data_IF_075743991681
#
_entry.id   IF_075743991681
#
_cell.length_a   1.000
_cell.length_b   1.000
_cell.length_c   1.000
_cell.angle_alpha   90.00
_cell.angle_beta   90.00
_cell.angle_gamma   90.00
#
_symmetry.space_group_name_H-M   'P 1'
#
loop_
_entity.id
_entity.type
_entity.pdbx_description
1 polymer ?
#
# COMPACT_ATOMS: atom_id res chain seq x y z
N UNK A 1 -2.64 -12.15 12.90
CA UNK A 1 -2.34 -10.87 13.69
C UNK A 1 -2.72 -9.74 12.68
N UNK A 2 -3.52 -9.00 13.55
CA UNK A 2 -4.35 -7.89 12.92
C UNK A 2 -4.11 -6.35 13.56
N UNK A 3 -3.64 -5.66 13.06
CA UNK A 3 -3.60 -4.04 13.37
C UNK A 3 -4.29 -3.10 12.72
N UNK A 4 -4.47 -2.35 13.74
CA UNK A 4 -5.18 -1.01 13.05
C UNK A 4 -4.41 0.25 13.54
N UNK A 5 -5.04 1.00 12.58
CA UNK A 5 -4.31 1.93 12.12
C UNK A 5 -5.33 3.52 12.21
N UNK A 6 -5.37 4.18 13.43
CA UNK A 6 -6.44 5.17 14.07
C UNK A 6 -5.62 6.15 14.32
N UNK A 7 -6.35 7.55 14.00
CA UNK A 7 -6.03 8.98 13.99
C UNK A 7 -6.61 10.19 13.23
N UNK A 8 -6.50 11.04 12.99
CA UNK A 8 -7.18 12.02 12.49
C UNK A 8 -6.65 12.05 10.57
N UNK A 9 -7.16 12.75 9.51
CA UNK A 9 -6.76 12.85 8.87
C UNK A 9 -5.80 13.41 8.35
N UNK A 10 -4.27 13.07 7.80
CA UNK A 10 -3.14 13.69 7.50
C UNK A 10 -2.49 13.50 8.59
N UNK A 11 -2.58 12.79 9.25
CA UNK A 11 -1.59 11.82 10.45
C UNK A 11 -0.38 10.76 10.23
N UNK A 12 -0.89 10.74 9.02
CA UNK A 12 0.12 10.10 8.55
C UNK A 12 -0.10 8.34 8.27
N UNK A 13 -1.15 8.07 8.41
CA UNK A 13 -1.42 6.49 8.73
C UNK A 13 -1.06 6.00 7.43
N UNK A 14 -1.52 5.89 6.15
CA UNK A 14 -1.31 5.83 4.74
C UNK A 14 0.49 5.39 4.68
N UNK A 15 1.30 6.10 5.03
CA UNK A 15 2.40 6.43 5.00
C UNK A 15 3.61 5.22 6.41
N UNK A 16 2.48 5.01 7.66
CA UNK A 16 2.98 4.11 8.56
C UNK A 16 2.21 3.03 7.64
N UNK A 17 1.20 2.71 7.05
CA UNK A 17 0.72 1.27 6.21
C UNK A 17 1.92 0.74 5.20
N UNK A 18 2.61 1.73 4.85
CA UNK A 18 3.32 1.74 4.10
C UNK A 18 4.59 1.15 4.02
N UNK A 19 5.31 2.01 5.00
CA UNK A 19 6.56 1.65 5.66
C UNK A 19 6.55 0.41 6.70
N UNK A 20 5.97 0.51 7.44
CA UNK A 20 5.54 -0.88 8.38
C UNK A 20 4.83 -1.94 8.48
N UNK A 21 4.05 -1.96 7.13
CA UNK A 21 3.38 -3.65 6.67
C UNK A 21 3.60 -3.69 5.80
N UNK A 22 3.47 -2.39 4.47
CA UNK A 22 3.54 -3.22 3.30
C UNK A 22 5.23 -3.15 2.65
N UNK A 23 5.85 -2.69 2.91
CA UNK A 23 7.16 -2.70 2.15
C UNK A 23 7.72 -3.95 2.75
N UNK A 24 8.01 -4.31 4.52
CA UNK A 24 8.59 -5.28 4.79
C UNK A 24 7.76 -6.86 4.27
N UNK A 25 6.78 -6.35 4.04
CA UNK A 25 5.92 -7.55 3.15
C UNK A 25 5.91 -7.82 1.70
N UNK A 26 6.41 -6.80 1.20
CA UNK A 26 6.57 -7.17 -0.47
C UNK A 26 8.49 -7.69 -0.03
N UNK A 27 8.92 -7.35 0.78
CA UNK A 27 10.44 -7.57 0.77
C UNK A 27 10.36 -9.20 0.95
N UNK A 28 9.34 -9.52 1.64
CA UNK A 28 9.20 -11.32 2.56
C UNK A 28 8.71 -12.11 1.37
N UNK A 29 8.32 -11.61 -0.30
CA UNK A 29 7.48 -12.15 -1.70
C UNK A 29 6.34 -12.28 -1.09
N UNK A 30 5.53 -11.79 -0.52
CA UNK A 30 4.21 -11.23 -0.03
C UNK A 30 3.31 -10.73 -0.70
N UNK A 31 2.61 -11.49 -1.77
CA UNK A 31 1.75 -10.31 -2.27
C UNK A 31 0.12 -9.87 -0.85
N UNK A 32 0.61 -8.40 -1.96
CA UNK A 32 -0.83 -7.47 -1.35
C UNK A 32 -1.64 -6.69 -2.06
N UNK A 33 -2.63 -7.33 -1.21
CA UNK A 33 -4.36 -6.62 -1.90
C UNK A 33 -4.63 -5.54 -1.14
N UNK A 34 -4.58 -4.23 -1.69
CA UNK A 34 -4.89 -2.94 -1.34
C UNK A 34 -5.71 -1.84 -1.84
N UNK A 35 -6.42 -1.22 -1.36
CA UNK A 35 -6.83 -0.21 -1.93
C UNK A 35 -6.36 1.29 -1.44
N UNK A 36 -5.19 1.07 -0.85
CA UNK A 36 -4.36 2.49 -1.00
C UNK A 36 -3.98 2.81 -1.85
N UNK A 37 -3.93 3.73 -2.59
CA UNK A 37 -3.20 4.02 -3.77
C UNK A 37 -1.20 4.36 -3.49
N UNK A 38 -0.82 2.86 -4.38
CA UNK A 38 0.70 2.75 -4.57
C UNK A 38 0.90 3.63 -5.92
N UNK A 39 2.05 3.89 -6.26
CA UNK A 39 2.97 3.86 -7.14
C UNK A 39 3.64 2.66 -7.22
N UNK A 40 2.98 1.82 -8.35
CA UNK A 40 3.66 0.30 -8.58
C UNK A 40 5.38 0.32 -9.14
N UNK A 41 4.90 0.98 -10.27
CA UNK A 41 6.30 1.43 -10.86
C UNK A 41 7.58 2.06 -10.04
N UNK A 42 6.95 2.63 -8.68
CA UNK A 42 8.28 3.64 -8.18
C UNK A 42 8.65 1.84 -7.11
N UNK A 43 7.88 1.20 -6.67
CA UNK A 43 7.80 -0.30 -5.72
C UNK A 43 9.03 -1.07 -6.64
N UNK A 44 8.86 -1.22 -7.90
CA UNK A 44 9.52 -1.77 -9.41
C UNK A 44 11.14 -1.14 -9.37
N UNK A 45 10.89 0.04 -9.32
CA UNK A 45 12.27 0.67 -9.30
C UNK A 45 13.05 0.50 -8.31
N UNK A 46 12.59 -0.25 -7.02
CA UNK A 46 13.59 0.10 -5.99
C UNK A 46 13.45 -1.62 -5.40
N UNK A 47 12.77 -2.62 -5.89
CA UNK A 47 12.79 -3.40 -4.80
C UNK A 47 12.77 -4.53 -6.40
N UNK A 48 12.45 -4.41 -7.58
CA UNK A 48 12.24 -5.01 -9.13
C UNK A 48 11.49 -5.42 -9.68
N UNK A 49 11.67 -6.51 -10.76
CA UNK A 49 10.23 -6.69 -11.52
C UNK A 49 9.39 -7.50 -10.40
N UNK A 50 9.65 -8.41 -9.60
CA UNK A 50 8.82 -8.89 -9.11
C UNK A 50 7.53 -8.69 -8.18
N UNK A 51 8.17 -7.37 -7.85
CA UNK A 51 7.19 -6.19 -7.37
C UNK A 51 5.99 -6.25 -7.72
N UNK A 52 6.09 -6.25 -9.06
CA UNK A 52 4.98 -6.12 -9.64
C UNK A 52 4.05 -6.54 -9.66
N UNK A 53 4.15 -8.07 -9.80
CA UNK A 53 3.50 -9.62 -9.30
C UNK A 53 2.85 -9.44 -8.00
N UNK A 54 3.61 -9.06 -7.00
CA UNK A 54 3.20 -8.71 -5.54
C UNK A 54 2.13 -7.82 -5.18
N UNK A 55 2.00 -6.89 -6.21
CA UNK A 55 1.02 -5.47 -5.64
C UNK A 55 -0.43 -5.92 -6.45
N UNK A 56 -1.75 -6.10 -5.72
CA UNK A 56 -2.75 -5.76 -6.70
C UNK A 56 -3.50 -4.92 -6.19
N UNK A 57 -3.55 -3.70 -6.75
CA UNK A 57 -4.81 -2.38 -6.17
C UNK A 57 -5.87 -2.78 -6.84
N UNK A 58 -7.03 -3.25 -5.97
CA UNK A 58 -8.29 -3.08 -5.81
C UNK A 58 -9.14 -1.46 -6.14
N UNK A 59 -9.91 -1.34 -6.29
CA UNK A 59 -10.77 0.00 -6.59
C UNK A 59 -11.60 0.02 -5.44
N UNK A 60 -11.01 0.91 -4.44
CA UNK A 60 -12.00 1.56 -3.27
C UNK A 60 -12.86 2.44 -3.65
N UNK A 61 -13.86 1.68 -4.09
CA UNK A 61 -15.29 2.13 -4.53
C UNK A 61 -15.54 3.71 -3.97
N UNK A 62 -15.01 4.47 -3.07
CA UNK A 62 -15.10 5.81 -2.39
C UNK A 62 -14.04 6.86 -3.01
N UNK A 63 -13.11 6.69 -3.94
CA UNK A 63 -12.63 7.70 -4.59
C UNK A 63 -13.86 8.97 -5.39
N UNK A 64 -14.95 8.89 -4.85
CA UNK A 64 -16.07 9.61 -5.15
C UNK A 64 -16.00 11.17 -4.30
N UNK A 65 -15.80 12.08 -5.06
CA UNK A 65 -16.56 13.52 -4.25
C UNK A 65 -15.24 14.09 -3.26
N UNK A 66 -14.02 14.95 -3.97
CA UNK A 66 -13.91 16.40 -3.52
C UNK A 66 -13.30 16.69 -4.84
N UNK A 67 -14.76 17.14 -5.33
CA UNK A 67 -15.10 18.66 -6.02
C UNK A 67 -16.23 19.02 -5.65
#
# INVERSE_FOLDING_TARGET
MINGLSGRPGAGKTYEAVVSHILPALKQGRKIITNIPLNVDWFVSVLGEPARDLIVLVDGAYFHAWR
#
